data_IF_135869497286
#
_entry.id   IF_135869497286
#
_cell.length_a   1.000
_cell.length_b   1.000
_cell.length_c   1.000
_cell.angle_alpha   90.00
_cell.angle_beta   90.00
_cell.angle_gamma   90.00
#
_symmetry.space_group_name_H-M   'P 1'
#
loop_
_entity.id
_entity.type
_entity.pdbx_description
1 polymer ?
#
# COMPACT_ATOMS: atom_id res chain seq x y z
N UNK A 1 15.12 9.40 6.88
CA UNK A 1 14.59 8.11 7.81
C UNK A 1 16.01 7.83 8.61
N UNK A 2 15.58 7.55 9.74
CA UNK A 2 15.89 6.08 10.58
C UNK A 2 15.63 5.04 10.29
N UNK A 3 16.87 4.55 9.82
CA UNK A 3 15.83 2.77 9.29
C UNK A 3 17.18 2.03 8.75
N UNK A 4 16.23 0.79 7.89
CA UNK A 4 16.95 -0.02 7.67
C UNK A 4 17.95 0.29 5.73
N UNK A 5 19.31 0.10 5.86
CA UNK A 5 19.74 0.39 4.32
C UNK A 5 19.65 -0.52 3.77
N UNK A 6 20.00 -1.24 2.08
CA UNK A 6 19.92 -2.21 1.57
C UNK A 6 20.79 -3.75 1.29
N UNK A 7 20.49 -4.63 1.51
CA UNK A 7 20.89 -5.92 2.55
C UNK A 7 22.99 -5.59 1.90
N UNK A 8 22.70 -5.83 0.42
CA UNK A 8 24.17 -5.49 0.07
C UNK A 8 25.01 -4.93 0.40
N UNK A 9 24.19 -3.68 1.24
CA UNK A 9 25.31 -2.64 1.81
C UNK A 9 25.80 -2.97 3.26
N UNK A 10 25.25 -3.78 3.75
CA UNK A 10 26.18 -4.78 4.98
C UNK A 10 27.25 -4.44 4.86
N UNK A 11 28.08 -4.05 6.27
CA UNK A 11 29.78 -4.18 6.25
C UNK A 11 30.63 -5.75 6.15
N UNK A 12 28.95 -6.97 6.60
CA UNK A 12 29.69 -7.96 6.34
C UNK A 12 29.34 -8.98 4.38
N UNK A 13 28.83 -7.98 3.74
CA UNK A 13 28.33 -8.58 2.80
C UNK A 13 29.23 -9.05 1.50
N UNK A 14 30.59 -9.26 1.64
CA UNK A 14 31.81 -9.60 0.42
C UNK A 14 31.68 -11.25 1.10
N UNK A 15 31.66 -11.41 1.92
CA UNK A 15 31.22 -12.97 3.01
C UNK A 15 30.37 -13.75 1.91
N UNK A 16 29.16 -13.09 1.22
CA UNK A 16 27.98 -13.87 0.91
C UNK A 16 27.71 -13.47 -0.84
N UNK A 17 28.02 -12.32 -1.45
CA UNK A 17 27.71 -11.63 -2.40
C UNK A 17 29.16 -10.82 -3.53
N UNK A 18 29.49 -10.90 -4.43
CA UNK A 18 30.42 -10.39 -5.16
C UNK A 18 30.06 -9.44 -6.27
N UNK A 19 30.20 -7.70 -6.48
CA UNK A 19 29.64 -7.49 -6.67
C UNK A 19 30.75 -7.06 -8.56
N UNK A 20 29.78 -7.13 -9.16
CA UNK A 20 30.87 -6.67 -10.71
C UNK A 20 30.78 -4.97 -11.11
N UNK A 21 32.04 -4.73 -10.76
CA UNK A 21 31.81 -2.86 -11.14
C UNK A 21 31.67 -2.96 -12.45
N UNK A 22 32.49 -3.82 -12.82
CA UNK A 22 32.53 -3.37 -14.36
C UNK A 22 31.41 -3.64 -14.99
N UNK A 23 30.01 -4.33 -14.60
CA UNK A 23 28.92 -4.60 -15.09
C UNK A 23 28.34 -3.16 -15.17
N UNK A 24 28.33 -2.74 -13.75
CA UNK A 24 27.16 -1.26 -13.41
C UNK A 24 27.59 0.04 -13.86
N UNK A 25 26.39 0.39 -14.20
CA UNK A 25 26.35 1.76 -14.97
C UNK A 25 27.59 2.73 -13.99
N UNK A 26 28.72 3.12 -14.38
CA UNK A 26 29.44 4.04 -13.67
C UNK A 26 29.21 5.27 -12.61
N UNK A 27 28.13 5.66 -13.13
CA UNK A 27 26.96 6.97 -12.72
C UNK A 27 26.59 6.30 -11.29
N UNK A 28 26.06 5.07 -11.18
CA UNK A 28 25.32 4.68 -10.05
C UNK A 28 26.15 3.56 -9.06
N UNK A 29 27.32 3.15 -9.22
CA UNK A 29 28.56 2.84 -8.69
C UNK A 29 28.11 3.13 -7.40
N UNK A 30 27.78 4.16 -6.66
CA UNK A 30 27.95 4.46 -5.15
C UNK A 30 26.56 3.70 -4.23
N UNK A 31 25.43 3.26 -5.43
CA UNK A 31 24.42 2.65 -4.69
C UNK A 31 24.92 0.91 -4.36
N UNK A 32 25.63 0.55 -4.48
CA UNK A 32 27.04 -0.60 -4.42
C UNK A 32 27.67 -0.42 -2.64
N UNK A 33 28.05 0.82 -2.36
CA UNK A 33 28.81 1.02 -1.21
C UNK A 33 28.40 0.77 -0.17
N UNK A 34 29.01 -0.22 0.86
CA UNK A 34 29.00 -0.49 2.41
C UNK A 34 28.90 0.52 2.99
N UNK A 35 28.12 0.06 4.73
CA UNK A 35 28.34 1.31 4.82
C UNK A 35 29.40 0.21 6.65
N UNK A 36 29.79 1.39 7.00
CA UNK A 36 30.42 1.09 8.48
C UNK A 36 29.70 0.87 9.32
N UNK A 37 30.19 -0.88 10.33
CA UNK A 37 29.60 -0.68 11.23
C UNK A 37 29.37 -0.06 12.86
N UNK A 38 30.21 1.12 12.21
CA UNK A 38 29.49 2.25 13.39
C UNK A 38 27.78 3.41 12.91
N UNK A 39 27.62 2.92 11.84
CA UNK A 39 26.48 3.47 11.14
C UNK A 39 25.46 2.01 10.83
N UNK A 40 25.69 1.21 10.55
CA UNK A 40 24.94 0.25 10.41
C UNK A 40 25.10 -1.30 11.91
N UNK A 41 24.17 -1.19 12.32
CA UNK A 41 24.26 -2.52 13.04
C UNK A 41 23.36 -3.94 12.32
N UNK A 42 24.05 -5.57 12.26
CA UNK A 42 23.21 -5.85 11.93
C UNK A 42 22.34 -6.67 12.79
N UNK A 43 22.20 -6.27 14.03
CA UNK A 43 21.57 -6.99 15.36
C UNK A 43 21.16 -8.26 15.50
N UNK A 44 23.18 -9.22 14.92
CA UNK A 44 23.57 -10.52 15.10
C UNK A 44 22.38 -11.21 14.36
N UNK A 45 21.66 -10.63 13.65
CA UNK A 45 21.05 -11.60 12.15
C UNK A 45 22.41 -11.81 10.99
N UNK A 46 22.02 -13.75 10.61
CA UNK A 46 22.74 -13.96 9.15
C UNK A 46 22.65 -12.72 8.05
N UNK A 47 23.36 -12.78 7.28
CA UNK A 47 22.86 -12.37 5.94
C UNK A 47 21.72 -12.86 5.38
N UNK A 48 20.69 -11.77 4.84
CA UNK A 48 19.26 -12.16 4.21
C UNK A 48 19.32 -12.24 3.00
N UNK A 49 19.68 -13.03 1.96
CA UNK A 49 19.99 -13.42 0.32
C UNK A 49 18.19 -13.25 0.35
N UNK A 50 17.02 -13.85 1.31
CA UNK A 50 15.50 -13.31 0.83
C UNK A 50 15.28 -11.99 1.45
N UNK A 51 15.92 -11.28 1.71
CA UNK A 51 15.29 -9.61 2.45
C UNK A 51 14.80 -8.98 1.29
N UNK A 52 13.83 -8.10 2.00
CA UNK A 52 12.83 -7.33 0.78
C UNK A 52 14.01 -5.94 -0.23
N UNK A 53 14.41 -5.64 1.38
CA UNK A 53 15.76 -5.05 0.80
C UNK A 53 17.29 -5.42 -0.13
N UNK A 54 17.28 -6.81 -0.24
CA UNK A 54 18.39 -7.24 -1.56
C UNK A 54 17.95 -6.49 -2.65
N UNK A 55 19.07 -5.95 -3.41
CA UNK A 55 19.43 -5.67 -4.34
C UNK A 55 19.01 -7.25 -5.52
N UNK A 56 18.05 -7.10 -6.84
CA UNK A 56 18.26 -7.79 -8.21
C UNK A 56 19.48 -8.15 -8.59
N UNK A 57 20.05 -9.48 -9.66
CA UNK A 57 21.46 -10.09 -9.43
C UNK A 57 21.95 -9.01 -10.46
N UNK A 58 20.77 -8.08 -11.43
CA UNK A 58 21.32 -7.40 -12.85
C UNK A 58 20.85 -5.63 -12.22
N UNK A 59 21.07 -5.55 -11.06
CA UNK A 59 20.21 -4.06 -10.56
C UNK A 59 21.52 -3.11 -11.23
N UNK A 60 21.12 -2.39 -11.61
CA UNK A 60 21.63 -0.88 -12.14
C UNK A 60 22.61 -1.43 -13.36
N UNK A 61 23.03 -2.48 -13.90
CA UNK A 61 23.75 -3.37 -15.20
C UNK A 61 23.57 -2.32 -16.19
N UNK A 62 24.91 -1.66 -16.81
CA UNK A 62 24.81 -1.15 -18.07
C UNK A 62 25.17 -1.79 -19.11
N UNK A 63 25.41 -3.37 -19.53
CA UNK A 63 25.41 -4.40 -20.18
C UNK A 63 25.09 -5.69 -20.23
N UNK A 64 23.57 -5.43 -19.41
CA UNK A 64 22.73 -6.96 -18.97
C UNK A 64 23.49 -8.15 -18.53
N UNK A 65 24.72 -8.15 -18.16
CA UNK A 65 25.01 -8.98 -17.21
C UNK A 65 24.99 -8.71 -16.09
N UNK A 66 25.12 -9.26 -14.28
CA UNK A 66 24.90 -9.71 -13.23
C UNK A 66 25.59 -8.67 -12.77
N UNK A 67 25.16 -7.67 -11.97
CA UNK A 67 26.03 -6.45 -11.21
C UNK A 67 26.01 -7.14 -9.63
N UNK A 68 25.42 -8.27 -9.12
CA UNK A 68 25.54 -8.57 -8.23
C UNK A 68 25.38 -10.60 -8.25
N UNK A 69 26.85 -11.14 -7.78
CA UNK A 69 26.76 -12.60 -7.75
C UNK A 69 26.30 -13.16 -6.15
N UNK A 70 25.85 -13.93 -6.08
CA UNK A 70 26.24 -15.21 -4.41
C UNK A 70 27.54 -15.70 -4.73
N UNK A 71 28.40 -16.10 -3.60
CA UNK A 71 29.64 -16.81 -3.66
C UNK A 71 29.05 -18.30 -3.35
N UNK A 72 27.50 -18.49 -2.77
CA UNK A 72 27.24 -19.36 -2.95
C UNK A 72 26.13 -20.48 -3.69
N UNK A 73 26.49 -21.62 -4.35
CA UNK A 73 25.68 -21.71 -5.62
C UNK A 73 24.33 -22.37 -5.62
N UNK A 74 23.83 -21.90 -6.56
CA UNK A 74 21.97 -21.45 -6.22
C UNK A 74 21.49 -21.13 -5.80
N UNK A 75 22.04 -20.04 -5.21
CA UNK A 75 21.19 -19.30 -4.26
C UNK A 75 20.14 -17.90 -5.25
N UNK A 76 18.75 -17.95 -4.77
CA UNK A 76 18.51 -16.66 -5.35
C UNK A 76 18.37 -15.59 -4.41
N UNK A 77 17.96 -14.50 -4.95
CA UNK A 77 17.51 -13.42 -4.29
C UNK A 77 16.69 -12.66 -4.80
N UNK A 78 17.01 -10.95 -4.28
CA UNK A 78 16.29 -10.09 -5.23
C UNK A 78 14.67 -9.79 -5.03
N UNK A 79 14.17 -10.68 -4.02
CA UNK A 79 13.02 -10.84 -3.96
C UNK A 79 11.73 -9.58 -3.69
N UNK A 80 10.74 -9.02 -4.05
CA UNK A 80 9.94 -8.05 -3.99
C UNK A 80 8.27 -8.86 -3.60
N UNK A 81 8.55 -10.16 -2.97
CA UNK A 81 7.47 -10.51 -2.72
C UNK A 81 6.70 -9.85 -1.43
N UNK A 82 7.87 -10.56 -0.06
CA UNK A 82 7.20 -10.13 1.11
C UNK A 82 8.91 -9.87 1.89
N UNK A 83 8.43 -9.51 3.23
CA UNK A 83 9.50 -9.56 4.41
C UNK A 83 9.85 -10.63 4.64
N UNK A 84 11.10 -10.82 4.43
CA UNK A 84 11.34 -12.35 5.22
C UNK A 84 11.41 -12.15 6.51
N UNK A 85 11.76 -13.57 7.32
CA UNK A 85 11.50 -13.97 8.84
C UNK A 85 12.77 -12.88 9.39
N UNK A 86 13.68 -12.64 8.89
CA UNK A 86 14.94 -12.07 9.28
C UNK A 86 14.50 -10.14 9.30
N UNK A 87 13.57 -9.92 8.17
CA UNK A 87 13.61 -8.54 7.81
C UNK A 87 12.22 -8.12 9.02
N UNK A 88 11.19 -9.16 9.12
CA UNK A 88 9.99 -9.16 10.33
C UNK A 88 11.11 -9.16 11.58
N UNK A 89 12.23 -9.90 12.13
CA UNK A 89 12.58 -9.70 13.00
C UNK A 89 13.78 -8.91 13.76
N UNK A 90 14.37 -8.53 12.56
CA UNK A 90 14.96 -6.72 12.52
C UNK A 90 14.25 -5.26 12.75
N UNK A 91 13.43 -5.33 11.94
CA UNK A 91 12.09 -4.81 12.22
C UNK A 91 11.70 -4.71 13.58
N UNK A 92 11.14 -5.18 14.12
CA UNK A 92 10.78 -6.05 15.71
C UNK A 92 11.61 -5.83 16.59
N UNK A 93 13.08 -6.12 16.68
CA UNK A 93 13.80 -5.58 17.46
C UNK A 93 14.43 -4.26 17.79
N UNK A 94 14.64 -3.51 16.22
CA UNK A 94 14.75 -2.26 16.03
C UNK A 94 13.90 -1.48 16.74
N UNK A 95 12.35 -1.66 16.75
CA UNK A 95 11.12 -0.99 17.62
C UNK A 95 11.14 -1.72 18.45
N UNK A 96 11.38 -2.56 19.12
CA UNK A 96 11.37 -2.99 20.39
C UNK A 96 10.06 -3.56 20.83
N UNK A 97 9.17 -4.38 20.07
CA UNK A 97 7.96 -4.36 19.86
C UNK A 97 7.67 -5.69 21.01
N UNK A 98 8.39 -6.27 21.37
CA UNK A 98 8.30 -7.10 22.29
C UNK A 98 8.05 -6.75 23.70
N UNK A 99 8.39 -5.15 24.04
CA UNK A 99 8.11 -4.78 25.49
C UNK A 99 6.52 -4.37 25.92
N UNK A 100 6.00 -4.41 24.69
CA UNK A 100 4.71 -3.38 24.87
C UNK A 100 3.21 -4.30 25.20
N UNK A 101 3.36 -5.43 25.53
CA UNK A 101 2.71 -6.72 26.06
C UNK A 101 1.50 -6.88 25.04
N UNK A 102 1.87 -6.84 24.22
CA UNK A 102 1.62 -7.14 22.60
C UNK A 102 1.62 -8.72 22.55
N UNK A 103 1.09 -10.02 22.85
CA UNK A 103 1.20 -11.27 22.72
C UNK A 103 0.90 -11.71 20.99
N UNK A 104 1.96 -11.37 20.27
CA UNK A 104 1.83 -12.21 19.07
C UNK A 104 1.67 -13.37 19.42
N UNK A 105 0.98 -14.14 18.29
CA UNK A 105 1.21 -15.63 18.23
C UNK A 105 3.00 -16.66 17.93
N UNK A 106 3.11 -17.13 18.96
CA UNK A 106 4.67 -17.66 19.37
C UNK A 106 5.65 -18.23 17.98
N UNK A 107 6.11 -17.15 17.42
CA UNK A 107 6.96 -17.89 16.62
C UNK A 107 7.36 -19.17 16.34
N UNK A 108 6.63 -19.34 15.14
CA UNK A 108 7.10 -20.69 15.33
C UNK A 108 8.72 -21.05 15.83
N UNK A 109 8.89 -22.29 16.41
CA UNK A 109 10.22 -23.15 17.14
C UNK A 109 10.70 -23.62 15.88
N UNK A 110 11.86 -22.82 15.74
CA UNK A 110 12.53 -23.52 14.49
C UNK A 110 12.51 -25.26 14.43
N UNK A 111 11.45 -25.73 13.71
CA UNK A 111 11.24 -27.15 13.47
C UNK A 111 11.40 -26.87 11.57
N UNK A 112 12.52 -26.75 10.85
CA UNK A 112 12.41 -26.42 9.39
C UNK A 112 11.16 -27.28 9.01
N UNK A 113 10.27 -26.31 8.62
CA UNK A 113 8.97 -26.79 8.13
C UNK A 113 9.44 -25.73 6.46
N UNK A 114 9.91 -26.53 5.64
CA UNK A 114 9.67 -26.18 4.19
C UNK A 114 8.27 -25.66 4.06
N UNK A 115 8.27 -24.08 4.28
CA UNK A 115 6.94 -23.99 3.64
C UNK A 115 6.49 -23.73 2.56
N UNK A 116 6.16 -24.68 1.91
CA UNK A 116 5.90 -24.62 0.31
C UNK A 116 4.83 -24.12 0.15
N UNK A 117 5.11 -23.00 -0.05
CA UNK A 117 3.96 -21.91 -0.48
C UNK A 117 3.67 -22.54 -1.61
N UNK A 118 2.04 -23.02 -1.21
CA UNK A 118 1.30 -23.91 -2.32
C UNK A 118 0.83 -22.72 -3.66
N UNK A 119 1.44 -23.22 -4.87
CA UNK A 119 0.86 -22.79 -5.88
C UNK A 119 0.37 -23.16 -6.92
N UNK A 120 -1.06 -22.42 -7.09
CA UNK A 120 -2.16 -22.57 -8.07
C UNK A 120 -1.55 -21.85 -9.48
N UNK A 121 -2.05 -22.31 -10.46
CA UNK A 121 -1.18 -21.36 -11.90
C UNK A 121 -3.13 -21.78 -12.86
N UNK A 122 -3.69 -20.59 -13.57
CA UNK A 122 -4.41 -20.60 -14.19
C UNK A 122 -4.24 -19.76 -15.35
N UNK A 123 -4.27 -20.33 -16.58
CA UNK A 123 -3.91 -19.61 -18.05
C UNK A 123 -5.57 -19.55 -18.59
N UNK A 124 -6.30 -17.97 -19.46
CA UNK A 124 -7.47 -18.00 -19.59
C UNK A 124 -6.93 -16.56 -20.80
N UNK A 125 -7.97 -16.40 -21.20
CA UNK A 125 -7.82 -14.94 -22.11
C UNK A 125 -9.14 -14.48 -22.57
N UNK A 126 -8.99 -12.65 -21.97
CA UNK A 126 -10.42 -11.89 -22.53
C UNK A 126 -10.48 -11.63 -24.07
N UNK A 127 -11.42 -11.91 -24.41
CA UNK A 127 -11.73 -11.93 -26.03
C UNK A 127 -13.11 -11.26 -26.20
N UNK A 128 -13.52 -10.59 -27.65
CA UNK A 128 -14.37 -9.93 -27.45
C UNK A 128 -16.02 -10.68 -27.36
N UNK A 129 -16.15 -11.93 -26.75
CA UNK A 129 -17.36 -12.54 -26.06
C UNK A 129 -17.11 -12.78 -24.85
N UNK A 130 -15.94 -11.90 -24.22
CA UNK A 130 -16.09 -11.80 -23.01
C UNK A 130 -16.99 -10.81 -22.91
N UNK A 131 -17.81 -10.95 -20.88
CA UNK A 131 -18.70 -10.20 -20.89
C UNK A 131 -18.29 -8.32 -20.70
N UNK A 132 -18.69 -7.53 -20.58
CA UNK A 132 -18.23 -6.38 -20.22
C UNK A 132 -19.21 -5.55 -18.98
N UNK A 133 -18.08 -5.16 -18.31
CA UNK A 133 -18.75 -3.98 -16.84
C UNK A 133 -17.40 -2.18 -17.38
N UNK A 134 -18.34 -1.69 -16.69
CA UNK A 134 -17.82 -0.23 -16.35
C UNK A 134 -16.89 -0.40 -15.20
N UNK A 135 -15.36 -0.02 -15.44
CA UNK A 135 -14.36 -0.14 -14.48
C UNK A 135 -14.46 1.06 -13.92
N UNK A 136 -14.80 0.58 -12.18
CA UNK A 136 -14.63 1.78 -11.26
C UNK A 136 -14.01 2.89 -11.28
N UNK A 137 -12.97 2.94 -12.20
CA UNK A 137 -11.95 4.26 -12.29
C UNK A 137 -11.64 4.12 -14.11
N UNK A 138 -12.33 3.57 -14.79
CA UNK A 138 -12.57 3.66 -16.62
C UNK A 138 -12.65 4.94 -17.04
N UNK A 139 -13.13 5.97 -16.62
CA UNK A 139 -13.94 6.99 -17.04
C UNK A 139 -15.04 6.61 -17.60
N UNK A 140 -16.09 5.75 -17.77
CA UNK A 140 -17.06 5.83 -18.32
C UNK A 140 -16.71 4.69 -19.71
N UNK A 141 -15.51 3.97 -19.27
CA UNK A 141 -15.54 3.42 -20.74
C UNK A 141 -15.70 1.92 -20.50
N UNK A 142 -15.71 1.21 -21.47
CA UNK A 142 -16.04 -0.60 -21.37
C UNK A 142 -14.76 -1.43 -21.25
N UNK A 143 -15.42 -2.17 -20.32
CA UNK A 143 -13.83 -3.25 -20.15
C UNK A 143 -14.28 -4.59 -19.93
N UNK A 144 -13.55 -5.59 -21.07
CA UNK A 144 -14.14 -6.95 -20.87
C UNK A 144 -13.58 -7.65 -19.32
N UNK A 145 -14.16 -8.13 -18.91
CA UNK A 145 -14.04 -9.06 -17.80
C UNK A 145 -14.07 -10.70 -17.78
N UNK A 146 -13.40 -11.36 -16.70
CA UNK A 146 -13.41 -12.96 -16.36
C UNK A 146 -13.60 -12.72 -15.08
N UNK A 147 -14.24 -13.43 -14.38
CA UNK A 147 -14.44 -13.95 -12.70
C UNK A 147 -13.62 -15.56 -12.61
N UNK A 148 -13.55 -15.35 -11.54
CA UNK A 148 -12.90 -16.54 -10.56
C UNK A 148 -13.20 -16.59 -8.79
N UNK A 149 -14.08 -17.39 -8.71
CA UNK A 149 -14.38 -17.24 -7.11
C UNK A 149 -13.23 -17.88 -6.23
N UNK A 150 -12.60 -17.42 -5.34
CA UNK A 150 -11.79 -17.05 -4.26
C UNK A 150 -11.98 -18.13 -3.27
N UNK A 151 -11.65 -19.22 -3.17
CA UNK A 151 -11.78 -19.77 -1.86
C UNK A 151 -10.41 -20.20 -1.00
N UNK A 152 -10.32 -19.74 0.68
CA UNK A 152 -8.92 -20.22 0.93
C UNK A 152 -9.72 -21.27 2.45
N UNK A 153 -8.32 -22.36 2.64
CA UNK A 153 -8.67 -23.08 3.22
C UNK A 153 -8.63 -22.25 5.18
N UNK A 154 -7.86 -21.83 4.84
CA UNK A 154 -7.57 -21.33 6.54
C UNK A 154 -7.50 -19.61 6.84
N UNK A 155 -7.76 -18.94 7.70
CA UNK A 155 -7.34 -17.56 7.65
C UNK A 155 -5.74 -17.35 7.51
N UNK A 156 -5.59 -16.44 6.52
CA UNK A 156 -4.21 -15.93 6.54
C UNK A 156 -4.16 -15.04 5.50
N UNK A 157 -2.74 -14.27 5.21
CA UNK A 157 -2.29 -13.50 4.43
C UNK A 157 -2.15 -14.84 2.91
N UNK A 158 -2.54 -14.21 1.66
CA UNK A 158 -2.41 -14.89 0.38
C UNK A 158 -1.59 -13.81 -0.54
N UNK A 159 -0.83 -14.01 -1.19
CA UNK A 159 -0.02 -13.42 -2.33
C UNK A 159 -0.87 -13.30 -3.44
N UNK A 160 -2.34 -13.45 -3.24
CA UNK A 160 -2.63 -14.27 -4.72
C UNK A 160 -3.71 -13.36 -5.42
N UNK A 161 -2.86 -12.72 -6.27
CA UNK A 161 -2.97 -12.94 -7.39
C UNK A 161 -2.02 -12.09 -8.61
N UNK A 162 -0.66 -12.98 -9.15
CA UNK A 162 0.08 -11.91 -10.23
C UNK A 162 -0.66 -12.58 -11.28
N UNK A 163 -0.75 -11.85 -11.92
CA UNK A 163 -0.89 -11.79 -13.64
C UNK A 163 0.47 -11.53 -14.24
N UNK A 164 0.41 -12.99 -14.73
CA UNK A 164 1.71 -12.84 -16.00
C UNK A 164 0.97 -12.78 -17.28
N UNK A 165 1.60 -11.92 -18.13
CA UNK A 165 0.87 -11.37 -19.35
C UNK A 165 1.14 -10.39 -20.33
N UNK A 166 1.76 -10.93 -21.90
CA UNK A 166 1.80 -10.12 -22.90
C UNK A 166 0.80 -8.48 -22.74
N UNK A 167 -0.47 -8.59 -22.17
CA UNK A 167 -1.33 -7.23 -22.01
C UNK A 167 -1.07 -6.66 -20.80
N UNK A 168 -1.46 -5.43 -20.99
CA UNK A 168 -1.69 -4.61 -19.49
C UNK A 168 -2.97 -4.90 -18.57
N UNK A 169 -2.89 -5.91 -17.24
CA UNK A 169 -4.13 -6.40 -17.09
C UNK A 169 -3.93 -5.63 -15.56
N UNK A 170 -5.66 -5.56 -15.38
CA UNK A 170 -5.59 -5.59 -13.75
C UNK A 170 -6.85 -6.10 -13.09
N UNK A 171 -6.88 -6.08 -11.61
CA UNK A 171 -7.37 -7.06 -10.68
C UNK A 171 -8.23 -6.33 -10.38
N UNK A 172 -9.43 -7.13 -9.71
CA UNK A 172 -10.40 -6.39 -8.80
C UNK A 172 -10.72 -7.32 -7.31
N UNK A 173 -10.84 -7.30 -6.54
CA UNK A 173 -11.31 -8.07 -5.72
C UNK A 173 -12.51 -7.54 -4.91
N UNK A 174 -13.26 -8.66 -4.69
CA UNK A 174 -14.86 -8.13 -4.28
C UNK A 174 -14.88 -9.02 -3.42
N UNK A 175 -15.51 -8.60 -1.72
CA UNK A 175 -16.21 -9.65 -0.80
C UNK A 175 -17.30 -10.45 -1.17
N UNK A 176 -17.59 -11.83 -1.12
CA UNK A 176 -18.85 -12.02 -1.20
C UNK A 176 -19.37 -12.26 -2.77
N UNK A 177 -19.94 -11.17 -3.34
CA UNK A 177 -20.83 -11.37 -4.70
C UNK A 177 -20.06 -9.90 -5.49
N UNK A 178 -19.89 -9.76 -6.55
CA UNK A 178 -19.32 -9.39 -7.96
C UNK A 178 -20.73 -8.50 -9.00
N UNK A 179 -21.00 -7.30 -9.08
CA UNK A 179 -22.40 -6.81 -9.76
C UNK A 179 -21.73 -5.88 -11.04
N UNK A 180 -21.80 -6.55 -12.17
CA UNK A 180 -20.91 -5.76 -13.10
C UNK A 180 -21.73 -4.53 -13.39
N UNK A 181 -23.09 -4.19 -13.10
CA UNK A 181 -23.36 -3.29 -13.34
C UNK A 181 -23.32 -2.00 -12.09
N UNK A 182 -22.65 -2.60 -11.56
CA UNK A 182 -22.35 -2.01 -9.88
C UNK A 182 -21.02 -2.82 -9.29
N UNK A 183 -19.83 -2.32 -10.36
CA UNK A 183 -18.30 -2.57 -9.45
C UNK A 183 -17.56 -2.20 -8.26
N UNK A 184 -18.77 -1.25 -8.14
CA UNK A 184 -18.00 -0.80 -6.71
C UNK A 184 -18.65 -1.42 -5.85
N UNK A 185 -19.81 -2.32 -5.74
CA UNK A 185 -20.69 -2.66 -4.60
C UNK A 185 -19.33 -4.01 -3.82
N UNK A 186 -18.58 -3.94 -2.63
CA UNK A 186 -18.67 -5.38 -2.61
C UNK A 186 -16.95 -5.37 -2.57
N UNK A 187 -16.42 -4.17 -3.51
CA UNK A 187 -15.07 -3.87 -3.75
C UNK A 187 -14.11 -3.63 -2.66
N UNK A 188 -13.13 -4.68 -2.46
CA UNK A 188 -12.22 -4.64 -1.35
C UNK A 188 -11.04 -3.88 -1.71
N UNK A 189 -10.56 -4.40 -2.72
CA UNK A 189 -9.24 -4.20 -3.38
C UNK A 189 -9.13 -4.25 -4.89
N UNK A 190 -8.33 -3.26 -5.65
CA UNK A 190 -8.12 -2.89 -6.84
C UNK A 190 -6.45 -2.95 -7.10
N UNK A 191 -5.76 -4.03 -8.31
CA UNK A 191 -4.53 -3.81 -8.02
C UNK A 191 -4.42 -3.46 -9.35
N UNK A 192 -3.28 -2.62 -9.33
CA UNK A 192 -2.44 -2.18 -10.87
C UNK A 192 -1.15 -2.04 -10.76
N UNK A 193 -0.60 -2.60 -11.76
CA UNK A 193 0.74 -2.37 -12.23
C UNK A 193 1.56 -2.29 -10.62
N UNK A 194 2.36 -3.74 -10.28
CA UNK A 194 3.25 -4.15 -9.68
C UNK A 194 4.42 -4.19 -10.62
N UNK A 195 4.83 -3.16 -10.88
CA UNK A 195 6.64 -3.09 -11.53
C UNK A 195 6.77 -3.43 -12.66
N UNK A 196 6.98 -2.40 -13.32
CA UNK A 196 7.63 -1.97 -15.35
C UNK A 196 6.79 -3.16 -15.75
N UNK A 197 5.77 -4.16 -15.72
CA UNK A 197 5.25 -5.30 -16.42
C UNK A 197 4.12 -5.28 -16.21
N UNK A 198 3.33 -4.01 -16.23
CA UNK A 198 1.71 -3.20 -16.44
C UNK A 198 0.77 -4.84 -15.55
N UNK A 199 1.14 -5.51 -14.67
CA UNK A 199 0.79 -7.08 -14.08
C UNK A 199 0.34 -6.51 -12.44
N UNK A 200 -0.68 -6.89 -12.13
CA UNK A 200 -1.50 -6.65 -10.93
C UNK A 200 -0.62 -7.99 -9.72
N UNK A 201 -0.51 -7.48 -8.64
CA UNK A 201 -0.49 -8.08 -7.32
C UNK A 201 -1.46 -8.07 -6.29
N UNK A 202 -2.15 -8.77 -5.35
CA UNK A 202 -2.11 -8.82 -4.41
C UNK A 202 -1.90 -9.27 -3.00
N UNK A 203 -1.84 -8.16 -1.78
CA UNK A 203 -1.30 -9.14 -1.30
C UNK A 203 -2.57 -8.66 0.11
N UNK A 204 -3.24 -9.61 0.74
CA UNK A 204 -4.82 -9.66 0.95
C UNK A 204 -4.58 -10.55 2.38
N UNK A 205 -5.19 -10.46 3.74
CA UNK A 205 -5.86 -11.36 4.19
C UNK A 205 -7.00 -11.50 3.73
N UNK A 206 -7.43 -12.99 3.64
CA UNK A 206 -8.54 -13.62 3.37
C UNK A 206 -8.70 -15.07 4.74
N UNK A 207 -10.22 -14.59 4.36
CA UNK A 207 -10.55 -15.50 5.65
C UNK A 207 -11.64 -17.10 4.93
N UNK A 208 -11.08 -18.26 5.76
CA UNK A 208 -11.59 -19.56 5.75
C UNK A 208 -13.13 -19.29 5.79
N UNK A 209 -14.01 -19.96 5.18
CA UNK A 209 -15.38 -19.74 5.03
C UNK A 209 -15.97 -18.79 4.31
N UNK A 210 -15.25 -17.96 3.76
CA UNK A 210 -15.97 -16.28 3.47
C UNK A 210 -15.27 -16.64 1.87
N UNK A 211 -16.87 -16.13 1.22
CA UNK A 211 -16.45 -15.87 -0.64
C UNK A 211 -15.89 -15.02 -0.66
N UNK A 212 -14.64 -14.95 -1.96
CA UNK A 212 -14.71 -13.77 -2.61
C UNK A 212 -14.33 -13.70 -4.18
N UNK A 213 -14.55 -13.12 -4.41
CA UNK A 213 -14.59 -13.01 -5.86
C UNK A 213 -13.57 -11.71 -6.68
N UNK A 214 -12.88 -12.49 -7.78
CA UNK A 214 -12.03 -12.18 -8.19
C UNK A 214 -12.04 -11.55 -9.79
N UNK A 215 -12.60 -10.46 -10.22
CA UNK A 215 -12.80 -10.46 -11.86
C UNK A 215 -11.45 -9.58 -11.94
N UNK A 216 -11.15 -10.18 -13.60
CA UNK A 216 -10.04 -10.01 -14.29
C UNK A 216 -10.53 -8.84 -15.66
N UNK A 217 -9.53 -7.99 -15.50
CA UNK A 217 -9.95 -7.17 -16.84
C UNK A 217 -8.71 -6.52 -17.69
N UNK A 218 -8.72 -5.46 -18.81
CA UNK A 218 -7.49 -5.11 -18.63
C UNK A 218 -7.18 -3.34 -18.51
N UNK A 219 -5.77 -2.66 -18.44
CA UNK A 219 -6.02 -1.67 -18.29
C UNK A 219 -6.54 -0.79 -19.26
N UNK A 220 -6.34 -0.89 -20.36
CA UNK A 220 -7.00 -0.33 -21.26
C UNK A 220 -8.54 -1.02 -21.78
N UNK A 221 -9.36 0.02 -22.26
CA UNK A 221 -10.52 -0.80 -22.47
C UNK A 221 -10.99 -1.41 -23.71
N UNK A 222 -11.83 -2.52 -23.80
CA UNK A 222 -11.52 -3.01 -25.27
C UNK A 222 -10.20 -3.97 -25.41
N UNK A 223 -9.76 -4.05 -24.64
CA UNK A 223 -8.76 -4.72 -25.09
C UNK A 223 -8.43 -6.26 -24.76
N UNK A 224 -7.87 -7.22 -25.69
CA UNK A 224 -7.99 -8.59 -25.99
C UNK A 224 -6.62 -8.85 -25.39
N UNK A 225 -6.41 -10.26 -25.35
CA UNK A 225 -5.28 -11.32 -24.82
C UNK A 225 -5.35 -12.24 -24.06
N UNK A 226 -4.43 -13.00 -23.93
CA UNK A 226 -3.72 -13.79 -23.07
C UNK A 226 -3.50 -13.86 -21.78
N UNK A 227 -3.76 -14.00 -20.40
CA UNK A 227 -3.08 -14.13 -18.95
C UNK A 227 -2.63 -15.08 -18.54
N UNK A 228 -1.84 -15.69 -17.32
CA UNK A 228 -1.90 -16.14 -16.07
C UNK A 228 -1.81 -15.43 -14.76
N UNK A 229 -3.00 -16.52 -13.95
CA UNK A 229 -2.58 -15.90 -12.58
C UNK A 229 -2.07 -16.84 -12.13
N UNK A 230 -1.28 -16.31 -11.04
CA UNK A 230 -0.78 -17.40 -10.46
C UNK A 230 -0.94 -16.84 -8.88
N UNK A 231 -1.21 -18.08 -7.90
CA UNK A 231 -2.00 -17.95 -6.61
C UNK A 231 -1.24 -18.61 -6.09
N UNK A 232 -0.11 -17.90 -4.94
CA UNK A 232 0.64 -18.69 -3.91
C UNK A 232 0.00 -18.24 -2.58
N UNK A 233 -0.06 -19.38 -1.37
CA UNK A 233 -0.41 -18.76 -0.18
C UNK A 233 0.00 -19.94 0.81
N UNK A 234 0.13 -19.72 2.08
CA UNK A 234 1.10 -21.02 3.01
C UNK A 234 0.06 -22.55 2.73
N UNK A 235 -1.38 -21.80 2.14
CA UNK A 235 -1.68 -23.08 1.59
C UNK A 235 -2.72 -22.96 0.54
N UNK A 236 -2.87 -24.26 -0.05
CA UNK A 236 -3.60 -24.17 -1.48
C UNK A 236 -4.62 -23.51 -1.28
N UNK A 237 -4.77 -22.52 -2.22
CA UNK A 237 -5.59 -21.62 -2.73
C UNK A 237 -6.74 -22.41 -3.91
N UNK A 238 -8.20 -22.41 -3.54
CA UNK A 238 -8.99 -22.41 -4.35
C UNK A 238 -9.41 -21.19 -5.41
N UNK A 239 -8.74 -21.46 -6.48
CA UNK A 239 -9.34 -20.44 -7.93
C UNK A 239 -10.57 -20.84 -8.83
N UNK A 240 -11.98 -21.25 -9.09
CA UNK A 240 -12.77 -21.49 -9.60
C UNK A 240 -13.62 -20.56 -10.72
N UNK A 241 -13.07 -20.49 -12.25
CA UNK A 241 -13.56 -19.51 -13.02
C UNK A 241 -15.24 -20.07 -13.28
N UNK A 242 -16.04 -18.95 -12.87
CA UNK A 242 -17.55 -18.61 -12.57
C UNK A 242 -17.93 -17.68 -14.25
N UNK A 243 -19.19 -18.47 -14.57
CA UNK A 243 -19.69 -17.23 -15.32
C UNK A 243 -20.33 -16.35 -13.86
N UNK A 244 -20.45 -14.73 -14.81
CA UNK A 244 -21.12 -13.54 -14.21
C UNK A 244 -22.62 -14.09 -14.17
N UNK A 245 -22.95 -14.96 -14.49
CA UNK A 245 -24.39 -15.56 -15.02
C UNK A 245 -24.89 -15.99 -13.64
N UNK A 246 -24.09 -16.50 -13.07
CA UNK A 246 -23.87 -17.41 -12.02
C UNK A 246 -23.98 -16.59 -10.73
N UNK A 247 -23.31 -15.39 -10.53
CA UNK A 247 -23.24 -14.78 -9.66
C UNK A 247 -24.19 -14.15 -9.04
N UNK A 248 -25.65 -13.98 -9.50
CA UNK A 248 -27.30 -14.27 -9.27
C UNK A 248 -27.65 -15.09 -8.39
N UNK A 249 -27.24 -15.21 -7.46
CA UNK A 249 -27.85 -16.37 -6.46
C UNK A 249 -29.31 -16.24 -6.92
N UNK A 250 -30.16 -17.04 -7.28
CA UNK A 250 -31.16 -17.13 -7.28
C UNK A 250 -32.44 -17.32 -6.12
N UNK A 251 -32.72 -16.22 -5.78
CA UNK A 251 -33.82 -16.34 -4.71
C UNK A 251 -34.64 -15.06 -4.73
N UNK A 252 -36.06 -15.18 -5.77
CA UNK A 252 -37.19 -14.29 -6.02
C UNK A 252 -37.25 -13.00 -5.28
N UNK A 253 -36.75 -12.49 -6.54
CA UNK A 253 -37.77 -11.05 -6.55
C UNK A 253 -36.89 -10.09 -5.47
N UNK A 254 -35.80 -9.64 -5.41
CA UNK A 254 -35.07 -8.08 -4.86
C UNK A 254 -34.32 -8.01 -6.18
N UNK A 255 -34.68 -6.65 -7.15
CA UNK A 255 -33.25 -6.35 -7.31
C UNK A 255 -32.21 -6.56 -6.30
N UNK A 256 -30.97 -6.26 -7.35
CA UNK A 256 -29.76 -6.09 -6.26
C UNK A 256 -30.52 -5.09 -5.48
N UNK A 257 -30.00 -5.02 -3.96
CA UNK A 257 -30.28 -4.03 -3.17
C UNK A 257 -30.27 -2.45 -3.71
N UNK A 258 -31.47 -1.71 -3.78
CA UNK A 258 -31.35 -0.59 -4.03
C UNK A 258 -30.30 0.09 -3.33
N UNK A 259 -28.88 -0.56 -2.91
CA UNK A 259 -28.02 0.95 -2.71
C UNK A 259 -27.86 1.42 -3.68
N UNK A 260 -28.27 2.57 -4.23
CA UNK A 260 -27.77 3.02 -4.81
C UNK A 260 -26.65 3.77 -3.95
N UNK A 261 -25.49 3.73 -4.60
CA UNK A 261 -23.93 3.91 -4.54
C UNK A 261 -24.39 5.20 -4.71
N UNK A 262 -23.85 6.29 -3.99
CA UNK A 262 -23.90 7.94 -3.93
C UNK A 262 -22.48 8.19 -4.32
N UNK A 263 -22.08 8.83 -5.72
CA UNK A 263 -21.02 9.00 -5.71
C UNK A 263 -20.80 10.83 -5.14
N UNK A 264 -19.87 11.38 -4.09
CA UNK A 264 -19.64 12.83 -3.72
C UNK A 264 -18.35 12.71 -4.43
N UNK A 265 -18.77 14.12 -5.24
CA UNK A 265 -17.91 15.27 -5.78
C UNK A 265 -17.28 16.03 -4.95
N UNK A 266 -16.02 16.12 -5.10
CA UNK A 266 -15.22 17.79 -4.56
C UNK A 266 -14.32 18.17 -5.49
N UNK A 267 -14.15 19.18 -5.72
CA UNK A 267 -13.24 20.29 -6.59
C UNK A 267 -12.59 21.42 -5.86
N UNK A 268 -11.61 21.43 -6.51
CA UNK A 268 -10.31 22.52 -5.99
C UNK A 268 -8.71 22.51 -7.02
N UNK A 269 -7.96 23.20 -6.58
CA UNK A 269 -7.03 23.54 -6.94
C UNK A 269 -5.94 23.39 -6.55
N UNK A 270 -4.64 22.52 -6.75
CA UNK A 270 -3.03 22.58 -6.45
C UNK A 270 -2.83 24.47 -6.81
N UNK A 271 -2.18 25.72 -6.26
CA UNK A 271 -1.83 26.68 -6.83
C UNK A 271 -0.52 26.75 -5.98
N UNK A 272 0.29 27.84 -6.70
CA UNK A 272 1.72 28.42 -6.01
C UNK A 272 1.63 28.96 -4.36
N UNK A 273 0.11 28.62 -3.67
CA UNK A 273 -0.32 29.11 -2.50
C UNK A 273 -0.67 27.80 -1.81
N UNK A 274 -0.53 26.55 -2.59
CA UNK A 274 -0.99 25.77 -1.77
C UNK A 274 -0.11 25.18 -0.60
N UNK A 275 -0.16 24.51 0.46
CA UNK A 275 0.58 23.99 1.58
C UNK A 275 2.26 23.10 0.60
N UNK A 276 2.75 23.23 1.16
CA UNK A 276 4.06 22.02 0.74
C UNK A 276 4.44 21.29 1.51
N UNK A 277 4.73 20.11 1.28
CA UNK A 277 5.92 19.29 1.92
C UNK A 277 6.51 18.29 1.24
N UNK A 278 7.83 17.56 1.97
CA UNK A 278 8.32 16.18 1.47
C UNK A 278 7.57 14.96 1.04
N UNK A 279 7.41 14.73 0.02
CA UNK A 279 6.27 13.37 -0.27
C UNK A 279 7.25 12.72 0.32
N UNK A 280 6.43 11.03 0.60
CA UNK A 280 7.49 9.91 0.35
C UNK A 280 8.30 9.73 -0.71
N UNK A 281 9.14 9.19 -0.96
CA UNK A 281 10.52 9.36 -2.06
C UNK A 281 10.53 10.17 -2.83
N UNK A 282 9.86 11.25 -2.59
CA UNK A 282 10.18 12.72 -3.65
C UNK A 282 11.48 13.05 -3.11
N UNK A 283 11.59 13.77 -4.52
CA UNK A 283 12.94 15.00 -4.11
C UNK A 283 12.29 16.64 -4.63
N UNK A 284 12.18 17.22 -3.51
CA UNK A 284 11.54 19.03 -3.55
C UNK A 284 9.98 19.11 -3.03
N UNK A 285 9.91 19.96 -3.84
CA UNK A 285 8.40 20.66 -3.35
C UNK A 285 7.51 20.34 -3.72
N UNK A 286 6.12 19.72 -2.88
CA UNK A 286 5.18 19.02 -3.76
C UNK A 286 3.52 20.21 -2.89
N UNK A 287 3.18 20.68 -3.86
CA UNK A 287 2.30 20.85 -3.44
C UNK A 287 0.81 20.17 -3.01
N UNK A 288 -0.07 20.58 -1.94
CA UNK A 288 -0.86 19.48 -1.12
C UNK A 288 -2.17 20.06 -1.06
N UNK A 289 -3.21 19.43 -0.99
CA UNK A 289 -4.77 20.04 -0.79
C UNK A 289 -4.84 18.52 0.73
N UNK A 290 -4.75 19.25 1.67
CA UNK A 290 -5.75 18.29 2.51
C UNK A 290 -7.51 18.50 2.86
N UNK A 291 -7.95 17.45 2.74
CA UNK A 291 -9.51 17.41 2.99
C UNK A 291 -9.80 16.37 4.18
N UNK A 292 -11.12 16.75 4.63
CA UNK A 292 -11.40 15.76 5.68
C UNK A 292 -12.64 15.00 4.78
N UNK A 293 -12.39 13.75 5.05
CA UNK A 293 -13.47 13.32 4.40
C UNK A 293 -14.59 12.27 6.15
N UNK A 294 -15.44 12.67 6.23
CA UNK A 294 -16.83 12.07 6.83
C UNK A 294 -17.93 11.26 6.23
N UNK A 295 -17.53 9.93 6.47
CA UNK A 295 -18.46 9.02 6.06
C UNK A 295 -19.90 9.19 7.30
N UNK A 296 -21.14 8.70 6.78
CA UNK A 296 -22.00 9.09 7.65
C UNK A 296 -22.23 7.14 8.03
N UNK A 297 -22.07 6.51 7.17
CA UNK A 297 -22.26 4.90 7.41
C UNK A 297 -21.02 4.02 7.34
N UNK A 298 -20.75 3.15 8.03
CA UNK A 298 -19.59 2.46 8.16
C UNK A 298 -19.59 1.53 6.43
N UNK A 299 -18.63 1.19 6.15
CA UNK A 299 -18.33 0.55 5.27
C UNK A 299 -17.44 1.12 4.59
N UNK A 300 -17.06 -0.15 3.02
CA UNK A 300 -16.12 0.51 2.09
C UNK A 300 -16.41 1.42 1.58
N UNK A 301 -15.66 2.25 1.18
CA UNK A 301 -15.87 3.47 0.12
C UNK A 301 -14.64 3.06 -0.75
N UNK A 302 -14.89 3.91 -1.99
CA UNK A 302 -13.64 4.08 -2.80
C UNK A 302 -14.00 5.58 -2.88
N UNK A 303 -12.63 5.90 -2.72
CA UNK A 303 -12.30 7.46 -2.90
C UNK A 303 -10.66 7.33 -3.58
N UNK A 304 -11.03 8.19 -4.74
CA UNK A 304 -10.38 8.22 -6.06
C UNK A 304 -10.12 9.53 -6.53
N UNK A 305 -9.27 9.86 -7.76
CA UNK A 305 -9.11 11.12 -7.97
C UNK A 305 -9.56 11.02 -10.01
N UNK A 306 -10.03 12.10 -10.67
CA UNK A 306 -10.23 12.02 -11.88
C UNK A 306 -9.89 13.11 -12.34
N UNK A 307 -8.39 13.68 -12.83
CA UNK A 307 -7.58 15.12 -12.78
C UNK A 307 -6.79 15.02 -14.47
N UNK A 308 -7.04 15.72 -14.86
CA UNK A 308 -5.84 15.93 -16.28
C UNK A 308 -4.30 15.79 -15.54
N UNK A 309 -3.70 15.75 -14.24
CA UNK A 309 -2.30 16.13 -13.87
C UNK A 309 -2.10 14.79 -12.91
N UNK A 310 -1.12 13.81 -13.54
CA UNK A 310 -0.50 12.79 -12.03
C UNK A 310 -0.75 13.15 -11.06
N UNK A 311 -1.72 12.64 -10.25
CA UNK A 311 -1.75 12.72 -8.86
C UNK A 311 -1.53 11.37 -7.71
N UNK A 312 -1.24 11.57 -6.86
CA UNK A 312 -0.92 10.77 -5.94
C UNK A 312 -2.22 11.25 -4.43
N UNK A 313 -2.93 10.03 -4.00
CA UNK A 313 -3.35 10.33 -2.73
C UNK A 313 -2.79 9.37 -1.58
N UNK A 314 -3.28 9.98 -0.14
CA UNK A 314 -2.60 9.82 1.08
C UNK A 314 -3.73 9.73 1.75
N UNK A 315 -4.38 8.53 2.16
CA UNK A 315 -5.03 8.39 3.27
C UNK A 315 -4.84 8.35 5.28
N UNK A 316 -5.06 9.66 5.62
CA UNK A 316 -4.67 9.46 7.24
C UNK A 316 -5.63 8.97 8.12
N UNK A 317 -5.27 8.73 9.18
CA UNK A 317 -6.37 8.57 10.21
C UNK A 317 -6.51 9.79 11.39
N UNK A 318 -7.62 10.31 11.56
CA UNK A 318 -7.71 11.81 12.49
C UNK A 318 -6.72 13.06 12.11
N UNK A 319 -5.90 12.85 11.81
CA UNK A 319 -4.88 14.24 11.48
C UNK A 319 -3.80 13.69 10.02
N UNK A 320 -2.73 14.63 10.07
CA UNK A 320 -1.97 14.96 9.21
C UNK A 320 -0.55 15.72 9.42
N UNK A 321 0.59 15.49 9.64
CA UNK A 321 1.57 16.35 9.73
C UNK A 321 2.53 16.81 8.88
N UNK A 322 2.58 17.75 8.15
CA UNK A 322 3.52 17.64 6.76
C UNK A 322 4.76 17.50 7.20
N UNK A 323 5.74 17.47 8.73
CA UNK A 323 6.93 17.66 9.02
C UNK A 323 7.26 15.51 9.25
N UNK A 324 5.87 15.25 9.43
CA UNK A 324 6.56 13.53 10.18
C UNK A 324 5.00 13.16 9.52
N UNK A 325 5.36 12.87 7.55
CA UNK A 325 4.31 11.97 6.79
C UNK A 325 4.14 10.79 6.98
N UNK A 326 5.20 10.02 7.78
CA UNK A 326 4.40 8.70 8.46
C UNK A 326 3.61 8.58 9.32
N UNK A 327 2.91 9.62 10.20
CA UNK A 327 2.24 9.83 11.56
C UNK A 327 0.77 9.58 10.79
N UNK A 328 0.01 8.22 11.33
CA UNK A 328 -1.28 8.33 11.35
C UNK A 328 -1.88 8.26 9.88
N UNK A 329 -0.65 7.86 9.22
CA UNK A 329 -0.60 7.39 7.59
C UNK A 329 -1.33 5.68 7.54
N UNK A 330 -2.41 5.64 6.70
CA UNK A 330 -3.48 4.68 6.71
C UNK A 330 -2.64 3.50 5.41
N UNK A 331 -2.78 4.01 4.12
CA UNK A 331 -2.47 4.00 2.69
C UNK A 331 -2.37 5.19 2.11
N UNK A 332 -1.35 4.88 1.46
CA UNK A 332 -1.50 5.67 -0.14
C UNK A 332 -1.27 4.99 -1.33
N UNK A 333 -1.94 6.03 -2.40
CA UNK A 333 -1.79 5.06 -4.08
C UNK A 333 -1.75 6.57 -4.82
N UNK A 334 -1.39 6.43 -5.99
CA UNK A 334 -0.65 7.19 -7.43
C UNK A 334 -1.66 6.57 -8.65
N UNK A 335 -1.19 5.25 -8.68
CA UNK A 335 -2.16 5.22 -10.27
C UNK A 335 -3.19 4.07 -9.80
N UNK A 336 -3.66 3.27 -9.24
CA UNK A 336 -4.42 2.11 -8.72
C UNK A 336 -6.29 2.98 -9.39
N UNK A 337 -6.22 4.26 -10.07
CA UNK A 337 -7.33 4.57 -11.05
C UNK A 337 -6.87 4.34 -12.25
N UNK A 338 -5.57 4.00 -12.76
CA UNK A 338 -4.76 4.08 -14.04
C UNK A 338 -5.19 5.89 -14.31
N UNK A 339 -4.29 5.60 -15.64
CA UNK A 339 -4.38 6.94 -16.17
C UNK A 339 -4.11 7.66 -15.27
N UNK A 340 -2.70 7.58 -14.46
CA UNK A 340 -1.96 8.81 -13.58
C UNK A 340 -2.83 9.36 -12.64
N UNK A 341 -3.96 8.27 -11.90
CA UNK A 341 -5.01 8.79 -11.36
C UNK A 341 -5.09 7.79 -10.10
N UNK A 342 -4.94 8.20 -8.73
CA UNK A 342 -5.01 7.67 -7.34
C UNK A 342 -6.35 6.56 -6.96
N UNK A 343 -6.55 5.58 -6.34
CA UNK A 343 -7.62 4.91 -6.45
C UNK A 343 -7.56 4.67 -4.79
N UNK A 344 -8.32 4.56 -3.65
CA UNK A 344 -8.11 4.19 -2.16
C UNK A 344 -9.48 3.65 -1.94
N UNK A 345 -9.70 2.19 -1.80
CA UNK A 345 -10.21 1.65 -1.50
C UNK A 345 -10.13 1.13 0.16
N UNK A 346 -11.25 1.66 0.91
CA UNK A 346 -11.41 1.59 2.58
C UNK A 346 -12.15 1.46 3.16
N UNK A 347 -12.43 0.31 4.28
CA UNK A 347 -13.70 0.69 5.18
C UNK A 347 -12.70 1.54 6.36
N UNK A 348 -14.31 2.57 5.98
CA UNK A 348 -14.31 3.79 6.46
C UNK A 348 -15.25 3.85 7.37
N UNK A 349 -15.10 4.09 8.95
CA UNK A 349 -15.92 3.88 10.13
C UNK A 349 -16.63 5.34 10.02
N UNK A 350 -18.37 5.02 10.66
CA UNK A 350 -18.42 6.64 11.09
C UNK A 350 -18.04 7.10 12.03
N UNK A 351 -18.23 7.94 12.19
CA UNK A 351 -17.61 9.39 13.35
C UNK A 351 -16.33 8.47 13.50
N UNK A 352 -15.59 8.91 12.60
CA UNK A 352 -14.66 8.48 12.66
C UNK A 352 -13.70 9.53 11.61
N UNK A 353 -12.58 10.23 11.85
CA UNK A 353 -11.87 11.51 10.97
C UNK A 353 -11.28 11.24 10.66
N UNK A 354 -11.04 11.11 9.10
CA UNK A 354 -10.10 10.60 7.51
C UNK A 354 -9.48 12.09 7.00
N UNK A 355 -8.22 12.18 7.07
CA UNK A 355 -8.34 12.91 6.25
C UNK A 355 -7.10 12.37 5.26
N UNK A 356 -7.57 12.90 3.60
CA UNK A 356 -6.98 12.53 2.57
C UNK A 356 -6.44 13.78 2.16
N UNK A 357 -4.62 13.64 1.49
CA UNK A 357 -3.74 14.22 1.21
C UNK A 357 -3.66 13.84 -0.21
N UNK A 358 -4.14 15.40 -0.77
CA UNK A 358 -4.28 15.11 -2.36
C UNK A 358 -2.28 15.86 -3.05
N UNK A 359 -1.81 15.07 -3.34
CA UNK A 359 -0.53 16.14 -4.70
C UNK A 359 0.07 15.61 -5.37
N UNK A 360 0.81 15.63 -6.31
CA UNK A 360 1.39 15.24 -7.86
C UNK A 360 2.33 14.20 -7.58
N UNK A 361 2.39 13.60 -8.74
CA UNK A 361 3.48 12.81 -9.09
C UNK A 361 5.03 13.65 -9.20
N UNK A 362 5.25 14.93 -9.85
CA UNK A 362 6.12 15.60 -10.16
C UNK A 362 6.27 16.84 -9.03
N UNK A 363 7.26 17.21 -8.70
CA UNK A 363 7.69 18.65 -7.66
C UNK A 363 7.01 20.06 -8.85
N UNK A 364 6.57 20.67 -7.71
CA UNK A 364 5.78 21.75 -8.48
C UNK A 364 4.81 21.99 -9.53
N UNK A 365 4.48 20.89 -9.42
CA UNK A 365 3.28 20.92 -10.34
C UNK A 365 1.85 21.17 -9.23
N UNK A 366 1.06 22.11 -10.45
CA UNK A 366 -0.29 22.73 -9.85
C UNK A 366 -1.71 22.26 -11.12
N UNK A 367 -2.54 22.41 -10.47
CA UNK A 367 -3.92 22.38 -11.28
C UNK A 367 -4.60 21.71 -10.62
N UNK A 368 -6.00 21.43 -11.67
CA UNK A 368 -7.10 21.05 -11.14
C UNK A 368 -7.03 20.22 -10.89
N UNK A 369 -8.01 20.15 -9.15
CA UNK A 369 -8.27 18.49 -8.25
C UNK A 369 -10.00 18.06 -8.51
N UNK A 370 -9.88 17.30 -8.88
CA UNK A 370 -11.64 16.63 -9.33
C UNK A 370 -11.23 15.16 -8.12
N UNK A 371 -12.26 15.08 -7.03
CA UNK A 371 -12.28 14.24 -6.21
C UNK A 371 -13.35 12.94 -5.82
N UNK A 372 -13.41 11.87 -6.54
CA UNK A 372 -14.45 10.79 -6.32
C UNK A 372 -14.70 10.63 -4.87
N UNK A 373 -15.87 10.68 -4.45
CA UNK A 373 -15.91 9.01 -3.41
C UNK A 373 -17.05 8.51 -3.30
N UNK A 374 -17.07 7.03 -3.93
CA UNK A 374 -18.21 6.62 -4.04
C UNK A 374 -18.54 5.30 -2.66
N UNK A 375 -19.65 5.01 -2.40
CA UNK A 375 -19.67 4.61 -1.33
C UNK A 375 -21.41 3.77 -1.20
N UNK A 376 -21.94 3.32 0.16
CA UNK A 376 -23.50 3.02 -0.06
C UNK A 376 -24.20 4.04 0.75
N UNK A 377 -23.22 5.67 0.77
CA UNK A 377 -23.75 6.97 1.09
C UNK A 377 -23.25 8.09 0.45
N UNK A 378 -23.93 9.19 0.51
CA UNK A 378 -23.14 10.35 0.03
C UNK A 378 -22.15 10.54 1.24
N UNK A 379 -20.33 11.05 0.95
CA UNK A 379 -19.35 11.38 1.99
C UNK A 379 -19.69 12.69 2.31
N UNK A 380 -18.96 13.52 3.17
CA UNK A 380 -18.91 14.65 3.39
C UNK A 380 -17.21 15.30 2.86
N UNK A 381 -17.03 15.98 2.08
CA UNK A 381 -15.38 16.56 2.09
C UNK A 381 -15.80 18.12 2.42
N UNK A 382 -14.75 18.09 3.12
CA UNK A 382 -14.33 19.61 4.06
C UNK A 382 -12.50 19.83 3.50
N UNK A 383 -11.89 20.85 3.15
CA UNK A 383 -11.30 21.63 3.01
C UNK A 383 -10.86 21.87 4.43
N UNK A 384 -9.52 21.79 4.67
CA UNK A 384 -8.58 21.70 5.72
C UNK A 384 -7.94 23.18 5.89
N UNK A 385 -7.71 24.04 4.57
CA UNK A 385 -7.34 25.59 4.43
C UNK A 385 -8.52 26.44 5.54
N UNK A 386 -9.33 26.26 5.83
CA UNK A 386 -10.54 27.16 6.13
C UNK A 386 -10.32 27.15 7.67
N UNK A 387 -9.61 25.70 8.52
CA UNK A 387 -9.66 25.43 9.78
C UNK A 387 -8.82 26.23 10.95
N UNK A 388 -8.29 26.60 10.15
CA UNK A 388 -6.95 27.80 11.57
C UNK A 388 -7.85 29.39 10.96
N UNK A 389 -8.66 29.31 12.66
CA UNK A 389 -8.24 30.88 13.12
C UNK A 389 -9.91 30.81 14.12
N UNK A 390 -10.02 29.92 15.22
CA UNK A 390 -10.26 30.24 16.35
C UNK A 390 -10.06 30.02 17.72
N UNK A 391 -8.73 30.11 18.54
CA UNK A 391 -8.39 30.52 19.52
C UNK A 391 -8.77 31.34 19.93
N UNK A 392 -10.02 31.27 21.19
CA UNK A 392 -10.44 32.28 21.41
C UNK A 392 -9.17 32.46 23.53
N UNK A 393 -8.60 32.97 23.05
CA UNK A 393 -8.21 33.65 24.01
C UNK A 393 -8.67 34.22 25.18
N UNK A 394 -9.53 33.42 26.27
CA UNK A 394 -9.88 34.22 27.44
C UNK A 394 -8.44 34.38 28.27
N UNK A 395 -8.14 35.48 28.38
CA UNK A 395 -7.00 36.06 29.15
C UNK A 395 -7.77 35.82 30.38
N UNK A 396 -7.27 35.34 31.57
CA UNK A 396 -7.73 35.43 33.22
C UNK A 396 -6.15 35.56 33.66
N UNK A 397 -5.48 37.12 33.56
CA UNK A 397 -4.76 37.25 34.84
C UNK A 397 -5.49 37.19 35.96
N UNK A 398 -4.92 36.62 37.62
CA UNK A 398 -4.53 36.61 38.91
C UNK A 398 -3.23 37.62 39.00
N UNK A 399 -3.54 38.95 40.01
CA UNK A 399 -2.17 39.51 40.16
C UNK A 399 -1.00 38.67 41.24
N UNK A 400 -0.08 38.85 40.91
CA UNK A 400 1.48 38.85 41.16
C UNK A 400 1.47 39.73 42.90
N UNK A 401 1.69 38.68 43.99
CA UNK A 401 2.01 39.03 44.97
C UNK A 401 3.51 38.55 45.70
N UNK A 402 4.38 39.31 45.65
CA UNK A 402 5.71 38.64 46.09
C UNK A 402 6.21 38.35 47.29
N UNK A 403 7.01 37.13 47.27
CA UNK A 403 7.82 37.00 48.01
C UNK A 403 9.00 36.14 47.79
N UNK A 404 10.24 35.82 48.71
CA UNK A 404 10.91 35.14 48.24
C UNK A 404 11.84 34.45 49.19
N UNK A 405 12.36 33.02 48.83
CA UNK A 405 13.03 32.30 49.54
C UNK A 405 13.43 30.03 48.83
N UNK A 406 13.82 30.77 48.82
CA UNK A 406 15.35 29.48 49.09
C UNK A 406 15.12 28.08 49.08
N UNK A 407 15.56 27.30 48.01
CA UNK A 407 16.38 25.98 48.21
C UNK A 407 15.48 24.39 48.67
N UNK A 408 15.10 23.51 48.03
CA UNK A 408 15.91 22.23 48.18
C UNK A 408 15.02 21.25 47.00
N UNK A 409 16.38 20.43 46.48
CA UNK A 409 15.76 18.45 46.42
C UNK A 409 14.65 18.77 45.95
N UNK A 410 14.95 17.64 44.21
CA UNK A 410 14.66 16.45 43.97
C UNK A 410 13.69 15.01 44.07
N UNK A 411 12.58 14.74 43.74
CA UNK A 411 12.47 14.13 41.91
C UNK A 411 11.52 13.95 41.73
N UNK A 412 11.22 14.23 40.25
CA UNK A 412 9.86 13.66 39.53
C UNK A 412 9.33 12.16 39.67
N UNK A 413 8.25 12.59 39.48
CA UNK A 413 7.28 11.18 39.04
C UNK A 413 6.59 11.42 37.82
N UNK A 414 7.04 10.80 36.89
CA UNK A 414 6.06 10.62 35.49
C UNK A 414 5.36 9.44 35.37
N UNK A 415 4.01 9.17 35.85
CA UNK A 415 2.69 8.79 35.39
C UNK A 415 3.30 8.47 33.65
N UNK A 416 3.58 7.29 33.41
CA UNK A 416 3.34 7.02 31.73
C UNK A 416 1.79 6.51 31.29
N UNK A 417 1.57 7.45 30.70
CA UNK A 417 0.34 7.23 30.29
C UNK A 417 -0.15 6.16 28.85
N UNK A 418 0.21 4.86 28.72
CA UNK A 418 -0.15 3.89 27.70
C UNK A 418 -0.98 4.13 27.18
N UNK A 419 -1.11 4.59 25.79
CA UNK A 419 -2.19 3.74 24.60
C UNK A 419 -1.46 3.84 22.71
N UNK A 420 -1.76 2.81 22.77
CA UNK A 420 -2.16 2.62 21.37
C UNK A 420 -0.59 2.52 20.48
N UNK A 421 0.21 1.26 20.91
CA UNK A 421 1.55 1.17 19.60
C UNK A 421 0.51 -0.42 19.10
N UNK A 422 -0.51 -0.21 18.37
CA UNK A 422 -0.94 -1.54 17.66
C UNK A 422 -1.25 -1.35 16.32
N UNK A 423 -1.64 -0.15 15.84
CA UNK A 423 -1.78 0.14 14.50
C UNK A 423 -0.65 0.84 13.62
N UNK A 424 0.92 0.94 14.35
CA UNK A 424 2.04 1.20 13.84
C UNK A 424 2.78 0.50 13.02
N UNK A 425 2.41 -1.04 13.36
CA UNK A 425 3.20 -2.29 13.11
C UNK A 425 3.36 -2.31 11.54
N UNK A 426 1.79 -2.46 11.56
CA UNK A 426 0.92 -3.16 10.34
C UNK A 426 1.33 -2.15 8.50
N UNK A 427 1.54 -0.71 9.21
CA UNK A 427 1.98 0.18 7.86
C UNK A 427 3.05 0.51 8.41
N UNK A 428 4.60 -0.17 8.71
CA UNK A 428 5.59 0.47 8.46
C UNK A 428 6.11 -1.16 7.00
N UNK A 429 4.90 -2.11 6.68
CA UNK A 429 5.41 -3.36 6.15
C UNK A 429 4.84 -2.68 4.89
N UNK A 430 3.82 -1.39 4.42
CA UNK A 430 3.21 -1.09 2.91
C UNK A 430 4.23 0.39 2.90
N UNK A 431 4.78 0.64 3.84
CA UNK A 431 6.12 1.53 3.06
C UNK A 431 7.26 0.97 2.56
N UNK A 432 8.01 -0.34 3.40
CA UNK A 432 8.64 -0.67 3.09
C UNK A 432 9.09 -1.36 1.59
N UNK A 433 7.65 -1.81 0.72
CA UNK A 433 7.22 -1.90 -0.59
C UNK A 433 7.30 -1.11 -1.24
N UNK A 434 6.83 0.73 -0.50
CA UNK A 434 6.91 1.49 -1.96
C UNK A 434 7.95 1.98 -2.02
N UNK A 435 8.91 2.01 -0.80
CA UNK A 435 10.07 2.61 -1.04
C UNK A 435 11.45 1.79 -1.90
N UNK A 436 11.24 0.91 -1.73
CA UNK A 436 11.81 -0.39 -3.17
C UNK A 436 11.76 0.12 -4.33
N UNK A 437 10.94 0.26 -4.30
CA UNK A 437 10.99 1.13 -6.25
C UNK A 437 11.08 2.64 -6.34
N UNK A 438 11.69 3.55 -5.09
CA UNK A 438 11.72 5.02 -5.63
C UNK A 438 13.23 5.13 -5.91
N UNK A 439 13.80 3.98 -6.04
CA UNK A 439 15.70 3.82 -5.94
C UNK A 439 15.89 3.55 -7.29
N UNK A 440 15.00 3.08 -8.05
CA UNK A 440 15.31 2.77 -9.76
C UNK A 440 14.81 3.96 -10.59
N UNK A 441 15.48 4.81 -10.49
CA UNK A 441 14.96 6.23 -11.60
C UNK A 441 16.71 6.83 -11.60
#
# INVERSE_FOLDING_TARGET
MRGFFHEQSRPDRDNYVKINLENIDPNLTYNFDKYDSSIVNTQNTPYDYASVMHYEPDAFSSNSFPTIESIQPNVTFGQRYNMSTIDILEVRSFYNCLSSGITFPPMPTTTTVNLYMMNVTLSSSLTNNSETFNHPYGQGMIYYYEVFEVTVPVDGDYIILKSHSSIPTSGLIYKENFYANSPNINLLAIGYDSDENIQFQFNLYFKSNTRYILVITTVTSQTTGNYTLLASGLNRVNLLQINSSSIVSTTTTTTAPNTEFVISTYSSALTINSPTYDRFGGFGMYYYEAIMISVPETGYYAVGSNNTINTYGYLYLNSFNPSNIAENLITGDDDKAGNSQFAIVYEFKSMTTYILIVTTHDPVVIGPLLILAEGPKAVTFTSMKNISTTTTTTSTTPPISTTRSTSTTSPRGSSASTKSNIITIHLFLYIIFGYVLAYFI
#
